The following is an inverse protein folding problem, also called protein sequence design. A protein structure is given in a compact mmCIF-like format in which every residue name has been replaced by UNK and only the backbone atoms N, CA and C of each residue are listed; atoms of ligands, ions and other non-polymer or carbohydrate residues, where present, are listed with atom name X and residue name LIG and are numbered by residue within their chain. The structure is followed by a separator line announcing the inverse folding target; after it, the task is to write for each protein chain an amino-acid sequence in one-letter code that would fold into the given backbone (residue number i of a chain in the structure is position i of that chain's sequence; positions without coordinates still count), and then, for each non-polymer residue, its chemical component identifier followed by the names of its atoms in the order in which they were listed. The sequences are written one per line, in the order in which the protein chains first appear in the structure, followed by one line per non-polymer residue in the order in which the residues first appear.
data_IF_414405525628
#
_entry.id   IF_414405525628
#
_cell.length_a   1.000
_cell.length_b   1.000
_cell.length_c   1.000
_cell.angle_alpha   90.00
_cell.angle_beta   90.00
_cell.angle_gamma   90.00
#
_symmetry.space_group_name_H-M   'P 1'
#
loop_
_entity.id
_entity.type
_entity.pdbx_description
1 polymer ?
#
# COMPACT_ATOMS: atom_id res chain seq x y z
N UNK A 1 -6.47 37.45 5.64
CA UNK A 1 -5.60 36.09 4.89
C UNK A 1 -6.10 35.31 6.64
N UNK A 2 -6.11 34.30 6.42
CA UNK A 2 -6.07 33.12 6.79
C UNK A 2 -4.97 32.43 7.22
N UNK A 3 -3.92 31.94 8.61
CA UNK A 3 -2.90 31.44 8.27
C UNK A 3 -3.03 30.60 9.83
N UNK A 4 -2.55 29.41 9.26
CA UNK A 4 -2.29 28.23 10.31
C UNK A 4 -0.84 28.34 11.04
N UNK A 5 -0.78 28.10 12.08
CA UNK A 5 0.78 28.02 12.69
C UNK A 5 1.09 27.01 13.00
N UNK A 6 1.38 26.36 11.47
CA UNK A 6 2.09 24.76 11.35
C UNK A 6 3.46 24.90 11.81
N UNK A 7 4.32 24.31 12.60
CA UNK A 7 3.63 22.86 12.69
C UNK A 7 2.86 22.65 14.11
N UNK A 8 3.06 24.07 15.08
CA UNK A 8 2.01 23.74 15.87
C UNK A 8 0.52 24.11 16.31
N UNK A 9 0.14 24.07 14.94
CA UNK A 9 -1.13 23.81 14.59
C UNK A 9 -1.38 22.98 13.30
N UNK A 10 -2.11 21.92 13.09
CA UNK A 10 -2.09 20.89 11.96
C UNK A 10 -3.62 21.07 11.65
N UNK A 11 -3.77 21.31 10.56
CA UNK A 11 -5.46 20.84 9.81
C UNK A 11 -5.03 19.18 9.93
N UNK A 12 -6.07 18.93 10.00
CA UNK A 12 -6.71 17.68 9.43
C UNK A 12 -6.68 17.27 8.04
N UNK A 13 -6.02 16.42 7.88
CA UNK A 13 -6.36 15.96 6.07
C UNK A 13 -7.35 15.67 5.65
N UNK A 14 -7.87 15.86 4.59
CA UNK A 14 -9.10 15.02 4.01
C UNK A 14 -9.21 13.68 3.80
N UNK A 15 -10.06 13.11 4.16
CA UNK A 15 -10.24 11.57 3.97
C UNK A 15 -9.83 11.00 2.87
N UNK A 16 -9.71 11.71 1.66
CA UNK A 16 -9.25 11.39 0.20
C UNK A 16 -7.90 11.62 0.14
N UNK A 17 -6.96 12.16 1.29
CA UNK A 17 -5.67 12.94 1.24
C UNK A 17 -4.63 11.80 0.27
N UNK A 18 -3.84 12.20 -0.24
CA UNK A 18 -2.64 11.24 -1.24
C UNK A 18 -1.74 11.45 0.01
N UNK A 19 -1.40 10.79 0.72
CA UNK A 19 -0.15 11.33 1.46
C UNK A 19 0.97 9.85 1.09
N UNK A 20 1.64 9.19 2.18
CA UNK A 20 2.55 8.02 2.08
C UNK A 20 1.41 7.06 1.38
N UNK A 21 2.41 6.28 0.31
CA UNK A 21 1.55 4.89 0.58
C UNK A 21 1.96 3.59 1.13
N UNK A 22 0.91 3.05 2.19
CA UNK A 22 1.19 1.53 2.85
C UNK A 22 1.13 0.53 1.80
N UNK A 23 1.41 -0.59 2.64
CA UNK A 23 1.46 -1.95 1.80
C UNK A 23 0.92 -2.97 3.28
N UNK A 24 0.10 -3.57 3.08
CA UNK A 24 -0.83 -4.69 3.72
C UNK A 24 0.26 -6.12 3.14
N UNK A 25 0.97 -6.67 3.79
CA UNK A 25 1.79 -7.40 3.09
C UNK A 25 1.24 -8.72 2.97
N UNK A 26 0.63 -9.14 4.04
CA UNK A 26 -0.83 -10.55 3.58
C UNK A 26 -1.45 -10.24 2.95
N UNK A 27 -2.07 -9.40 1.94
CA UNK A 27 -2.78 -9.25 1.04
C UNK A 27 -1.75 -9.23 -0.59
N UNK A 28 -0.62 -9.15 -0.82
CA UNK A 28 0.21 -8.98 -1.57
C UNK A 28 0.84 -10.43 -2.42
N UNK A 29 -0.01 -10.73 -3.48
CA UNK A 29 0.27 -11.61 -4.10
C UNK A 29 1.62 -12.23 -5.28
N UNK A 30 2.02 -10.52 -5.28
CA UNK A 30 3.49 -10.69 -5.95
C UNK A 30 3.16 -11.00 -7.70
N UNK A 31 2.14 -10.10 -7.82
CA UNK A 31 1.17 -10.07 -9.24
C UNK A 31 1.81 -9.49 -10.07
N UNK A 32 3.32 -8.08 -9.33
CA UNK A 32 3.63 -7.31 -10.52
C UNK A 32 2.61 -6.32 -11.28
N UNK A 33 1.60 -6.43 -11.05
CA UNK A 33 0.74 -5.13 -11.77
C UNK A 33 1.21 -3.83 -11.19
N UNK A 34 1.43 -3.62 -10.33
CA UNK A 34 1.17 -2.23 -8.94
C UNK A 34 3.02 -1.58 -10.22
N UNK A 35 3.82 -2.36 -10.47
CA UNK A 35 5.34 -1.95 -10.87
C UNK A 35 5.25 -1.64 -12.26
N UNK A 36 4.20 -2.59 -12.65
CA UNK A 36 4.00 -2.46 -14.69
C UNK A 36 3.43 -1.25 -14.91
N UNK A 37 2.18 -1.44 -14.25
CA UNK A 37 1.83 0.16 -14.14
C UNK A 37 2.54 1.72 -13.98
N UNK A 38 3.46 1.46 -13.07
CA UNK A 38 4.25 2.54 -12.16
C UNK A 38 4.38 3.53 -13.31
N UNK A 39 4.22 4.38 -13.65
CA UNK A 39 5.05 6.03 -14.72
C UNK A 39 6.20 5.74 -14.61
N UNK A 40 6.68 5.97 -13.50
CA UNK A 40 8.18 6.23 -13.14
C UNK A 40 8.68 5.22 -12.64
N UNK A 41 8.62 3.79 -12.37
CA UNK A 41 8.59 2.69 -12.19
C UNK A 41 9.91 2.95 -10.72
N UNK A 42 9.09 3.61 -9.73
CA UNK A 42 9.57 3.75 -8.30
C UNK A 42 9.16 2.84 -7.63
N UNK A 43 8.79 1.50 -8.25
CA UNK A 43 8.05 0.17 -7.26
C UNK A 43 9.22 -0.97 -7.64
N UNK A 44 9.76 -1.54 -7.18
CA UNK A 44 10.58 -2.41 -6.59
C UNK A 44 10.17 -3.70 -6.04
N UNK A 45 9.70 -4.94 -6.55
CA UNK A 45 9.27 -6.47 -5.90
C UNK A 45 10.13 -7.55 -6.82
N UNK A 46 10.46 -8.32 -5.47
CA UNK A 46 11.03 -9.42 -5.75
C UNK A 46 10.32 -10.62 -4.99
N UNK A 47 9.74 -11.48 -5.43
CA UNK A 47 9.49 -12.59 -4.86
C UNK A 47 9.50 -14.31 -5.45
N UNK A 48 8.95 -15.27 -4.53
CA UNK A 48 9.40 -16.65 -4.74
C UNK A 48 8.45 -17.32 -4.55
N UNK A 49 8.43 -18.33 -5.94
CA UNK A 49 7.50 -20.12 -5.45
C UNK A 49 7.49 -21.06 -4.53
N UNK A 50 6.46 -20.96 -3.66
CA UNK A 50 6.42 -22.01 -2.83
C UNK A 50 5.84 -23.13 -3.00
N UNK A 51 5.95 -24.38 -2.30
CA UNK A 51 5.14 -25.14 -2.12
C UNK A 51 4.28 -24.85 -0.80
N UNK A 52 3.00 -24.87 -1.29
CA UNK A 52 1.51 -24.54 0.32
C UNK A 52 1.24 -26.02 0.48
N UNK A 53 0.84 -26.44 1.55
CA UNK A 53 0.21 -27.65 2.36
C UNK A 53 -1.04 -27.46 1.69
N UNK A 54 -1.95 -28.87 1.26
CA UNK A 54 -2.79 -29.07 0.81
C UNK A 54 -3.94 -28.08 1.83
N UNK A 55 -5.29 -27.55 1.46
CA UNK A 55 -6.14 -26.73 2.09
C UNK A 55 -7.07 -28.03 2.94
N UNK A 56 -6.78 -29.18 2.35
CA UNK A 56 -7.70 -29.98 3.01
C UNK A 56 -6.98 -31.92 2.80
N UNK A 57 -7.38 -32.13 4.04
CA UNK A 57 -6.38 -33.85 3.82
C UNK A 57 -6.81 -34.33 2.57
N UNK A 58 -5.06 -34.85 1.93
CA UNK A 58 -5.22 -35.78 0.98
C UNK A 58 -5.14 -34.82 -0.26
N UNK A 59 -5.20 -33.37 -0.34
CA UNK A 59 -5.22 -32.92 -1.11
C UNK A 59 -4.17 -32.52 -2.00
N UNK A 60 -3.74 -32.03 -3.33
CA UNK A 60 -2.29 -31.54 -3.83
C UNK A 60 -1.94 -30.10 -3.17
N UNK A 61 -0.61 -30.51 -3.02
CA UNK A 61 0.53 -28.99 -2.69
C UNK A 61 0.24 -28.07 -3.53
N UNK A 62 -0.17 -27.02 -2.77
CA UNK A 62 -0.60 -26.03 -3.91
C UNK A 62 0.80 -25.00 -4.31
N UNK A 63 0.80 -24.04 -5.19
CA UNK A 63 2.24 -23.36 -5.34
C UNK A 63 1.30 -21.85 -4.97
N UNK A 64 2.19 -20.90 -4.35
CA UNK A 64 1.87 -19.68 -3.74
C UNK A 64 3.18 -19.36 -4.27
N UNK A 65 3.17 -17.74 -4.51
CA UNK A 65 4.36 -16.94 -4.24
C UNK A 65 4.24 -16.18 -3.00
N UNK A 66 5.11 -16.35 -2.63
CA UNK A 66 5.83 -15.51 -1.17
C UNK A 66 6.36 -13.68 -1.73
N UNK A 67 6.20 -13.12 -0.82
CA UNK A 67 7.23 -11.69 -1.08
C UNK A 67 8.34 -11.79 -0.13
N UNK A 68 9.79 -11.41 -1.12
CA UNK A 68 11.05 -11.60 -0.94
C UNK A 68 11.09 -9.82 -0.29
N UNK A 69 10.88 -8.96 -1.73
CA UNK A 69 11.27 -7.72 -1.57
C UNK A 69 9.63 -6.74 -1.76
N UNK A 70 9.53 -5.59 -1.37
CA UNK A 70 8.51 -4.51 -2.01
C UNK A 70 9.10 -3.33 -1.50
N UNK A 71 10.00 -3.02 -2.67
CA UNK A 71 10.14 -1.31 -2.36
C UNK A 71 9.29 -0.35 -3.19
N UNK A 72 9.12 0.93 -2.21
CA UNK A 72 8.64 1.89 -3.38
C UNK A 72 10.12 3.17 -3.11
N UNK A 73 10.61 3.71 -3.84
CA UNK A 73 11.28 5.19 -4.16
C UNK A 73 10.37 6.01 -4.02
N UNK A 74 10.09 6.96 -2.86
CA UNK A 74 9.45 8.06 -2.87
C UNK A 74 10.07 9.25 -3.14
N UNK A 75 11.37 9.24 -3.34
CA UNK A 75 12.20 10.19 -4.21
C UNK A 75 12.03 10.57 -5.58
N UNK A 76 11.42 9.23 -6.79
CA UNK A 76 10.66 9.35 -7.98
C UNK A 76 9.19 9.25 -8.35
N UNK A 77 8.77 8.82 -6.98
CA UNK A 77 7.02 8.54 -7.16
C UNK A 77 6.40 9.83 -6.91
N UNK A 78 5.40 10.12 -8.21
CA UNK A 78 4.77 11.05 -8.38
C UNK A 78 3.48 11.33 -7.78
N UNK A 79 2.90 10.46 -6.69
CA UNK A 79 1.81 9.95 -6.07
C UNK A 79 1.23 9.71 -7.17
N UNK A 80 0.65 9.18 -8.06
CA UNK A 80 -0.41 9.74 -8.68
C UNK A 80 -1.33 8.42 -8.61
N UNK A 81 -1.12 7.12 -7.74
CA UNK A 81 -2.12 6.52 -6.88
C UNK A 81 -2.40 5.19 -7.84
N UNK A 82 -1.98 5.23 -9.27
CA UNK A 82 -2.40 3.93 -10.30
C UNK A 82 -2.02 2.90 -9.62
N UNK A 83 -0.94 2.35 -8.49
CA UNK A 83 -0.65 1.45 -8.06
C UNK A 83 -1.54 1.01 -7.18
N UNK A 84 -2.37 1.82 -6.40
CA UNK A 84 -3.45 1.53 -5.52
C UNK A 84 -4.57 1.33 -6.12
N UNK A 85 -4.83 1.85 -7.53
CA UNK A 85 -5.78 1.13 -7.65
C UNK A 85 -6.09 0.01 -8.97
N UNK A 86 -4.59 0.04 -9.05
CA UNK A 86 -4.66 -1.39 -9.70
C UNK A 86 -4.68 -2.48 -8.98
N UNK A 87 -4.90 -2.56 -8.10
CA UNK A 87 -4.12 -3.58 -6.84
C UNK A 87 -5.27 -4.92 -6.84
N UNK A 88 -5.73 -5.69 -7.74
CA UNK A 88 -6.61 -6.27 -7.37
C UNK A 88 -7.06 -7.04 -5.79
N UNK A 89 -6.01 -7.08 -5.22
CA UNK A 89 -5.95 -7.62 -3.93
C UNK A 89 -6.25 -6.64 -2.47
N UNK A 90 -6.32 -5.71 -2.82
CA UNK A 90 -6.28 -4.65 -2.05
C UNK A 90 -5.08 -4.54 -1.03
N UNK A 91 -3.89 -4.20 -1.48
CA UNK A 91 -2.67 -4.49 -0.95
C UNK A 91 -2.18 -3.21 -0.62
N UNK A 92 -2.62 -2.38 -1.43
CA UNK A 92 -1.49 -1.09 -1.20
C UNK A 92 -2.80 0.17 -1.31
N UNK A 93 -3.07 1.44 0.31
CA UNK A 93 -3.62 2.01 0.75
C UNK A 93 -2.89 3.39 0.70
N UNK A 94 -3.70 4.46 0.91
CA UNK A 94 -3.28 5.63 1.52
C UNK A 94 -3.28 5.91 2.80
N UNK A 95 -2.29 6.34 3.16
CA UNK A 95 -1.89 6.74 4.66
C UNK A 95 -2.29 8.62 4.22
N UNK A 96 -2.84 9.17 5.02
CA UNK A 96 -2.92 10.80 5.08
C UNK A 96 -1.61 11.37 5.36
N UNK A 97 -0.55 10.80 6.25
CA UNK A 97 0.92 11.09 6.72
C UNK A 97 2.01 11.41 5.32
N UNK A 98 2.21 12.50 5.47
CA UNK A 98 3.48 13.56 4.24
C UNK A 98 4.73 13.91 4.85
N UNK A 99 4.92 13.56 6.47
CA UNK A 99 5.65 14.55 7.04
C UNK A 99 7.06 13.35 7.02
N UNK A 100 7.76 13.04 6.07
CA UNK A 100 8.49 11.71 6.43
C UNK A 100 10.01 12.27 5.50
N UNK A 101 9.86 13.52 5.49
CA UNK A 101 11.45 14.15 4.64
C UNK A 101 13.02 13.58 5.39
N UNK A 102 13.52 13.19 4.37
CA UNK A 102 14.82 12.94 4.75
C UNK A 102 16.43 13.36 4.34
N UNK A 103 17.13 13.42 5.31
CA UNK A 103 18.45 13.93 5.20
C UNK A 103 19.02 13.40 3.64
N UNK A 104 18.55 12.17 3.54
CA UNK A 104 19.89 11.89 2.34
C UNK A 104 18.39 11.03 1.13
N UNK A 105 18.67 11.45 -0.12
CA UNK A 105 17.14 10.72 -0.89
C UNK A 105 17.72 9.06 -1.25
N UNK A 106 18.58 8.51 -0.88
CA UNK A 106 18.33 6.74 -0.56
C UNK A 106 17.46 6.36 0.74
N UNK A 107 17.15 7.30 1.90
CA UNK A 107 16.25 7.14 3.12
C UNK A 107 14.67 7.14 2.55
N UNK A 108 14.48 7.86 1.57
CA UNK A 108 13.22 7.81 1.05
C UNK A 108 13.16 6.55 -0.03
N UNK A 109 13.75 5.54 -0.11
CA UNK A 109 13.67 3.94 -0.50
C UNK A 109 12.65 3.22 0.83
N UNK A 110 11.62 3.17 0.72
CA UNK A 110 10.78 3.01 2.07
C UNK A 110 10.85 1.14 1.38
N UNK A 111 11.14 0.27 2.28
CA UNK A 111 10.75 -1.13 2.29
C UNK A 111 9.45 -1.88 2.69
N UNK A 112 9.54 -2.89 2.13
CA UNK A 112 8.17 -3.69 2.49
C UNK A 112 8.04 -3.26 4.59
N UNK A 113 9.07 -3.59 5.08
CA UNK A 113 8.80 -3.25 6.57
C UNK A 113 8.51 -1.94 7.23
N UNK A 114 8.65 -0.66 6.57
CA UNK A 114 8.75 0.34 6.57
C UNK A 114 7.37 0.85 6.16
N UNK A 115 6.79 0.41 4.78
CA UNK A 115 5.42 0.47 4.19
C UNK A 115 4.53 -0.08 4.69
N UNK A 116 4.40 -1.59 5.82
CA UNK A 116 3.70 -2.25 6.57
C UNK A 116 3.34 -0.80 7.97
N UNK A 117 4.54 -0.13 8.41
CA UNK A 117 4.16 0.36 9.29
C UNK A 117 3.02 1.63 9.20
N UNK A 118 3.20 2.29 8.05
CA UNK A 118 2.39 3.33 7.47
C UNK A 118 0.96 2.52 7.31
N UNK A 119 0.60 1.60 7.27
CA UNK A 119 -0.44 0.36 7.53
C UNK A 119 -1.16 1.06 8.77
N UNK A 120 -0.80 1.67 9.83
CA UNK A 120 -1.16 2.20 11.40
C UNK A 120 -1.99 3.40 11.10
N UNK A 121 -1.79 3.91 10.21
CA UNK A 121 -2.14 5.50 9.90
C UNK A 121 -2.92 5.30 9.15
N UNK A 122 -3.32 4.59 8.21
CA UNK A 122 -4.59 4.40 7.45
C UNK A 122 -5.33 4.22 8.03
N UNK A 123 -6.47 5.91 7.56
CA UNK A 123 -7.94 5.63 7.56
C UNK A 123 -9.08 4.40 7.99
N UNK A 124 -9.39 4.14 8.58
CA UNK A 124 -10.96 3.10 8.47
C UNK A 124 -11.76 3.71 7.19
N UNK A 125 -11.87 2.50 6.65
CA UNK A 125 -12.69 3.33 5.17
C UNK A 125 -14.31 3.69 5.60
N UNK A 126 -14.67 4.95 5.52
CA UNK A 126 -15.45 5.70 5.85
C UNK A 126 -16.28 5.71 4.30
N UNK A 127 -17.63 5.12 4.07
CA UNK A 127 -18.39 5.08 2.82
C UNK A 127 -18.74 6.77 2.97
N UNK A 128 -18.62 7.73 1.54
CA UNK A 128 -18.29 8.82 2.00
C UNK A 128 -19.36 9.47 1.14
N UNK A 129 -20.48 8.79 0.43
CA UNK A 129 -21.79 9.25 -0.10
C UNK A 129 -23.15 7.89 0.25
N UNK A 130 -24.24 8.14 0.88
CA UNK A 130 -24.75 7.08 1.04
C UNK A 130 -25.19 6.02 0.09
N UNK A 131 -24.98 5.14 0.52
CA UNK A 131 -24.97 3.88 -1.00
C UNK A 131 -23.96 3.45 -1.38
N UNK A 132 -23.13 4.18 -1.06
CA UNK A 132 -21.55 4.22 -1.90
C UNK A 132 -20.83 3.03 -0.85
N UNK A 133 -21.29 2.38 0.52
CA UNK A 133 -20.90 1.00 0.84
C UNK A 133 -20.05 0.52 0.00
N UNK A 134 -18.72 -0.39 -0.43
CA UNK A 134 -18.14 -1.62 -0.25
C UNK A 134 -18.63 -2.33 0.00
N UNK A 135 -19.65 -3.37 -0.85
CA UNK A 135 -20.05 -4.71 -0.37
C UNK A 135 -18.53 -5.19 0.04
N UNK A 136 -18.69 -5.74 1.39
CA UNK A 136 -17.93 -6.46 1.88
C UNK A 136 -17.30 -7.47 1.10
N UNK A 137 -16.38 -7.57 0.31
CA UNK A 137 -16.12 -9.39 -0.75
C UNK A 137 -15.94 -10.33 0.64
N UNK A 138 -16.61 -10.98 0.29
CA UNK A 138 -16.42 -12.11 1.10
C UNK A 138 -14.75 -12.69 0.80
N UNK A 139 -13.57 -12.28 1.71
CA UNK A 139 -12.79 -13.45 1.96
C UNK A 139 -12.79 -14.68 1.53
N UNK A 140 -13.00 -15.65 0.35
CA UNK A 140 -13.10 -16.98 0.22
C UNK A 140 -12.12 -17.78 1.74
N UNK A 141 -12.86 -18.24 2.97
CA UNK A 141 -12.33 -18.97 3.33
C UNK A 141 -10.98 -20.05 3.62
#
# INVERSE_FOLDING_TARGET
AVTVQYPHVKEEPTPRARGVIALKEENCTVCMLCARECPDWCIYIEGHKYLAPPRREGGKPRQKNELDRFDIDFALCMYCGICVEVCPFEALFWSPEFEYGEHRIADLLHDKDRLNEWMKTVPDFEAYEAGSEMKAKKVPR
#
